data_IF_935158683989
#
_entry.id   IF_935158683989
#
_cell.length_a   1.000
_cell.length_b   1.000
_cell.length_c   1.000
_cell.angle_alpha   90.00
_cell.angle_beta   90.00
_cell.angle_gamma   90.00
#
_symmetry.space_group_name_H-M   'P 1'
#
loop_
_entity.id
_entity.type
_entity.pdbx_description
1 polymer ?
#
# COMPACT_ATOMS: atom_id res chain seq x y z
N UNK A 1 16.42 6.53 -34.54
CA UNK A 1 16.78 6.56 -33.19
C UNK A 1 16.67 7.78 -32.98
N UNK A 2 16.98 8.93 -33.68
CA UNK A 2 17.11 10.05 -33.19
C UNK A 2 15.87 10.86 -33.40
N UNK A 3 15.01 10.21 -34.34
CA UNK A 3 13.56 10.64 -34.34
C UNK A 3 12.86 10.31 -33.23
N UNK A 4 12.48 9.20 -32.66
CA UNK A 4 12.02 8.34 -31.79
C UNK A 4 12.43 9.19 -30.41
N UNK A 5 13.80 9.21 -30.17
CA UNK A 5 14.13 10.37 -29.19
C UNK A 5 13.83 11.71 -28.74
N UNK A 6 13.45 12.33 -29.74
CA UNK A 6 13.28 13.72 -29.89
C UNK A 6 11.44 13.34 -30.02
N UNK A 7 10.86 12.68 -30.27
CA UNK A 7 9.34 12.04 -30.30
C UNK A 7 9.24 11.46 -28.72
N UNK A 8 9.79 11.22 -28.07
CA UNK A 8 9.65 10.66 -26.38
C UNK A 8 10.47 11.32 -25.73
N UNK A 9 11.14 12.54 -26.04
CA UNK A 9 11.59 13.60 -25.24
C UNK A 9 10.37 14.97 -25.41
N UNK A 10 9.99 15.19 -26.77
CA UNK A 10 9.15 16.25 -26.40
C UNK A 10 7.81 15.95 -26.09
N UNK A 11 7.14 14.44 -25.85
CA UNK A 11 6.24 14.02 -25.34
C UNK A 11 6.34 14.20 -23.69
N UNK A 12 7.60 13.98 -23.14
CA UNK A 12 7.92 14.33 -22.13
C UNK A 12 7.73 15.33 -21.47
N UNK A 13 8.38 16.31 -21.67
CA UNK A 13 7.86 17.65 -21.56
C UNK A 13 7.27 18.45 -21.94
N UNK A 14 6.43 18.24 -22.94
CA UNK A 14 5.43 19.06 -23.46
C UNK A 14 4.16 18.47 -22.55
N UNK A 15 3.63 17.12 -22.71
CA UNK A 15 2.36 16.41 -22.31
C UNK A 15 2.47 16.03 -20.69
N UNK A 16 3.95 14.63 -20.84
CA UNK A 16 3.63 14.00 -19.32
C UNK A 16 3.56 15.02 -18.33
N UNK A 17 5.28 15.97 -18.28
CA UNK A 17 5.81 17.15 -16.80
C UNK A 17 4.75 17.55 -16.61
N UNK A 18 3.81 18.35 -17.81
CA UNK A 18 2.71 19.58 -17.02
C UNK A 18 1.36 18.66 -16.64
N UNK A 19 1.13 17.54 -16.83
CA UNK A 19 0.21 17.11 -16.33
C UNK A 19 0.78 16.10 -14.75
N UNK A 20 1.84 15.83 -14.65
CA UNK A 20 2.73 15.35 -13.98
C UNK A 20 2.17 16.27 -12.69
N UNK A 21 2.82 17.84 -12.81
CA UNK A 21 2.72 18.93 -12.18
C UNK A 21 1.81 18.93 -11.63
N UNK A 22 0.52 19.32 -12.51
CA UNK A 22 -1.18 19.44 -12.22
C UNK A 22 -1.40 18.47 -11.46
N UNK A 23 -1.07 17.38 -11.43
CA UNK A 23 -1.46 16.41 -10.37
C UNK A 23 -1.07 16.42 -9.46
N UNK A 24 0.37 16.93 -9.10
CA UNK A 24 0.89 16.93 -7.77
C UNK A 24 0.42 18.43 -7.02
N UNK A 25 0.05 19.23 -7.90
CA UNK A 25 -0.76 20.60 -6.78
C UNK A 25 -2.08 20.20 -6.15
N UNK A 26 -2.61 19.28 -7.37
CA UNK A 26 -4.38 18.77 -6.91
C UNK A 26 -3.93 17.54 -5.83
N UNK A 27 -3.61 16.45 -5.59
CA UNK A 27 -3.07 15.67 -4.71
C UNK A 27 -2.53 16.15 -3.12
N UNK A 28 -1.74 17.46 -3.46
CA UNK A 28 -1.64 17.99 -2.10
C UNK A 28 -2.39 18.48 -1.15
N UNK A 29 -3.54 18.97 -1.54
CA UNK A 29 -4.82 19.51 -1.16
C UNK A 29 -5.63 18.15 -0.51
N UNK A 30 -5.77 17.09 -1.39
CA UNK A 30 -6.07 16.03 -0.45
C UNK A 30 -5.46 15.36 0.38
N UNK A 31 -4.24 15.46 0.14
CA UNK A 31 -3.04 14.49 0.96
C UNK A 31 -3.24 15.69 2.28
N UNK A 32 -3.43 17.17 2.48
CA UNK A 32 -2.99 18.08 3.60
C UNK A 32 -4.36 17.99 4.45
N UNK A 33 -5.42 17.24 3.64
CA UNK A 33 -7.00 17.01 4.87
C UNK A 33 -6.76 15.60 5.36
N UNK A 34 -6.18 14.54 4.36
CA UNK A 34 -5.69 13.08 5.00
C UNK A 34 -4.91 12.92 5.85
N UNK A 35 -4.02 13.88 6.30
CA UNK A 35 -2.63 14.16 7.41
C UNK A 35 -2.62 14.78 8.04
N UNK A 36 -3.96 15.75 8.35
CA UNK A 36 -4.18 17.02 9.20
C UNK A 36 -4.44 16.26 10.60
N UNK A 37 -3.99 16.70 11.86
CA UNK A 37 -4.25 16.28 13.27
C UNK A 37 -5.94 15.30 13.26
N UNK A 38 -6.59 16.03 12.62
CA UNK A 38 -7.97 15.87 12.67
C UNK A 38 -8.38 15.30 11.18
N UNK A 39 -8.19 14.16 10.41
CA UNK A 39 -7.93 13.84 9.46
C UNK A 39 -9.58 13.26 8.88
N UNK A 40 -9.53 14.39 7.55
CA UNK A 40 -10.89 14.59 7.13
C UNK A 40 -11.21 13.21 5.84
N UNK A 41 -10.56 12.03 6.05
CA UNK A 41 -11.09 11.05 4.78
C UNK A 41 -11.90 11.08 4.15
N UNK A 42 -13.19 11.61 4.20
CA UNK A 42 -14.55 11.86 3.07
C UNK A 42 -13.65 12.95 2.26
N UNK A 43 -13.69 14.36 2.97
CA UNK A 43 -13.43 15.60 2.28
C UNK A 43 -12.15 14.96 1.23
N UNK A 44 -10.74 14.32 1.83
CA UNK A 44 -9.70 14.84 1.25
C UNK A 44 -10.39 13.04 0.12
N UNK A 45 -11.28 12.66 0.00
CA UNK A 45 -11.30 11.29 -0.80
C UNK A 45 -12.10 12.39 -2.14
N UNK A 46 -13.45 12.64 -1.90
CA UNK A 46 -14.40 13.45 -2.70
C UNK A 46 -13.74 15.35 -3.21
N UNK A 47 -13.38 15.48 -2.25
CA UNK A 47 -13.36 17.11 -2.37
C UNK A 47 -14.13 18.12 -2.20
N UNK A 48 -14.35 19.36 -2.34
CA UNK A 48 -15.51 20.57 -2.41
C UNK A 48 -15.17 21.80 -3.14
N UNK A 49 -15.52 22.63 -3.43
CA UNK A 49 -15.54 23.54 -3.73
C UNK A 49 -14.07 24.51 -3.95
N UNK A 50 -13.54 24.39 -2.64
CA UNK A 50 -12.14 25.01 -1.95
C UNK A 50 -10.94 24.06 -2.33
N UNK A 51 -11.00 22.71 -2.93
CA UNK A 51 -10.25 22.16 -3.01
C UNK A 51 -10.74 20.46 -4.35
N UNK A 52 -9.69 19.46 -4.82
CA UNK A 52 -9.75 18.49 -5.42
C UNK A 52 -9.86 17.66 -4.27
N UNK A 53 -10.60 15.75 -4.96
CA UNK A 53 -10.47 15.17 -3.70
C UNK A 53 -9.23 14.00 -4.16
N UNK A 54 -9.19 12.68 -3.83
CA UNK A 54 -8.43 11.86 -4.25
C UNK A 54 -9.12 11.96 -5.72
N UNK A 55 -10.69 10.99 -5.60
CA UNK A 55 -11.48 10.47 -6.97
C UNK A 55 -10.91 11.43 -7.89
N UNK A 56 -10.77 13.31 -7.90
CA UNK A 56 -10.95 14.38 -9.05
C UNK A 56 -9.66 13.80 -9.29
N UNK A 57 -8.55 13.86 -8.68
CA UNK A 57 -7.26 13.13 -8.92
C UNK A 57 -6.89 12.16 -10.24
N UNK A 58 -7.70 11.09 -9.51
CA UNK A 58 -7.76 9.98 -10.06
C UNK A 58 -8.46 9.77 -11.39
N UNK A 59 -9.39 10.72 -11.75
CA UNK A 59 -10.42 10.74 -13.18
C UNK A 59 -9.68 11.60 -13.71
N UNK A 60 -8.65 12.53 -13.61
CA UNK A 60 -8.28 13.55 -14.65
C UNK A 60 -6.77 13.24 -14.83
N UNK A 61 -5.82 12.55 -13.79
CA UNK A 61 -4.54 12.32 -14.15
C UNK A 61 -4.07 11.22 -13.66
N UNK A 62 -5.36 10.09 -13.87
CA UNK A 62 -4.45 8.72 -12.75
C UNK A 62 -3.54 7.90 -13.87
N UNK A 63 -3.35 7.89 -14.45
CA UNK A 63 -1.99 7.71 -15.76
C UNK A 63 -0.29 8.29 -15.01
N UNK A 64 -0.36 9.67 -14.53
CA UNK A 64 0.36 10.22 -14.03
C UNK A 64 1.07 9.57 -12.56
N UNK A 65 2.21 9.71 -11.84
CA UNK A 65 2.86 9.26 -10.57
C UNK A 65 1.49 9.71 -9.40
N UNK A 66 1.55 11.13 -9.49
CA UNK A 66 0.74 11.60 -8.49
C UNK A 66 -0.66 10.91 -8.89
N UNK A 67 -1.31 10.74 -10.04
CA UNK A 67 -2.87 10.17 -9.97
C UNK A 67 -2.81 8.78 -9.57
N UNK A 68 -1.74 7.91 -9.73
CA UNK A 68 -1.19 6.68 -8.87
C UNK A 68 -1.17 6.27 -7.49
N UNK A 69 -0.72 7.72 -7.00
CA UNK A 69 -0.48 7.53 -5.44
C UNK A 69 -1.85 8.18 -5.14
N UNK A 70 -2.26 8.56 -5.68
CA UNK A 70 -4.15 8.87 -5.33
C UNK A 70 -5.01 7.86 -5.07
N UNK A 71 -4.69 6.87 -6.52
CA UNK A 71 -5.32 5.59 -5.30
C UNK A 71 -4.86 4.49 -4.80
N UNK A 72 -3.56 4.98 -4.12
CA UNK A 72 -3.54 4.09 -2.65
C UNK A 72 -4.03 4.81 -1.65
N UNK A 73 -4.27 6.03 -2.07
CA UNK A 73 -4.93 7.46 -0.63
C UNK A 73 -6.26 6.56 -0.76
N UNK A 74 -6.71 6.56 -1.55
CA UNK A 74 -8.28 6.38 -1.87
C UNK A 74 -8.91 5.05 -1.44
N UNK A 75 -7.90 4.59 -1.63
CA UNK A 75 -8.16 3.05 -0.93
C UNK A 75 -8.17 2.69 1.19
N UNK A 76 -7.40 3.55 1.13
CA UNK A 76 -7.19 3.93 2.97
C UNK A 76 -8.34 4.65 3.58
N UNK A 77 -8.92 5.93 2.10
CA UNK A 77 -10.16 6.63 2.86
C UNK A 77 -10.92 5.62 2.34
N UNK A 78 -11.65 4.59 1.50
CA UNK A 78 -12.30 3.60 1.86
C UNK A 78 -12.44 2.64 2.93
N UNK A 79 -10.96 2.02 3.31
CA UNK A 79 -11.05 1.71 4.25
C UNK A 79 -11.44 1.72 5.64
N UNK A 80 -11.01 3.06 5.72
CA UNK A 80 -11.60 4.12 7.18
C UNK A 80 -13.03 4.62 7.23
N UNK A 81 -13.71 4.60 6.13
CA UNK A 81 -14.94 4.80 5.83
C UNK A 81 -15.84 3.07 6.02
N UNK A 82 -14.97 1.92 6.32
CA UNK A 82 -15.28 0.35 6.07
C UNK A 82 -15.84 -0.11 4.73
N UNK A 83 -15.48 0.83 3.74
CA UNK A 83 -15.90 0.19 2.26
C UNK A 83 -15.09 -0.51 2.14
N UNK A 84 -15.17 -1.88 2.27
CA UNK A 84 -13.46 -2.80 2.14
C UNK A 84 -13.69 -2.78 0.25
N UNK A 85 -14.95 -2.69 -0.42
CA UNK A 85 -15.33 -3.14 -2.11
C UNK A 85 -14.69 -2.12 -2.35
N UNK A 86 -14.80 -1.22 -2.46
CA UNK A 86 -14.02 0.43 -3.01
C UNK A 86 -12.75 0.24 -2.25
N UNK A 87 -12.24 -0.09 -1.29
CA UNK A 87 -10.64 0.10 -0.43
C UNK A 87 -10.06 -1.15 -1.64
N UNK A 88 -10.15 -2.19 -1.78
CA UNK A 88 -9.61 -3.43 -2.35
C UNK A 88 -9.64 -3.14 -4.09
N UNK A 89 -10.99 -2.09 -4.27
CA UNK A 89 -11.37 -1.94 -5.70
C UNK A 89 -9.85 -0.89 -5.99
N UNK A 90 -9.86 0.37 -5.25
CA UNK A 90 -8.82 1.60 -5.31
C UNK A 90 -7.64 1.11 -5.42
N UNK A 91 -6.96 0.21 -4.09
CA UNK A 91 -5.46 -0.60 -3.99
C UNK A 91 -5.35 -1.24 -5.06
N UNK A 92 -5.66 -2.12 -5.13
CA UNK A 92 -5.35 -3.05 -6.74
C UNK A 92 -5.64 -2.09 -8.11
N UNK A 93 -6.03 -0.99 -8.35
CA UNK A 93 -5.21 -0.03 -9.31
C UNK A 93 -3.79 0.49 -8.99
N UNK A 94 -3.88 0.58 -8.09
CA UNK A 94 -1.94 0.93 -8.02
C UNK A 94 -1.06 0.28 -8.38
N UNK A 95 0.05 0.78 -9.29
CA UNK A 95 0.70 0.54 -10.01
C UNK A 95 2.15 0.36 -8.59
N UNK A 96 3.00 -0.40 -8.63
CA UNK A 96 4.21 -0.10 -7.54
C UNK A 96 5.28 0.43 -8.43
N UNK A 97 5.45 1.28 -7.39
CA UNK A 97 6.71 2.27 -7.90
C UNK A 97 7.80 1.73 -7.42
N UNK A 98 9.66 2.27 -8.36
CA UNK A 98 11.03 1.71 -7.71
C UNK A 98 11.34 2.82 -6.87
N UNK A 99 12.41 2.43 -6.66
CA UNK A 99 12.79 3.22 -5.32
C UNK A 99 12.23 3.31 -3.72
N UNK A 100 13.40 3.86 -2.61
CA UNK A 100 12.81 4.05 -1.45
C UNK A 100 11.48 4.54 -1.37
N UNK A 101 10.96 5.78 -1.24
CA UNK A 101 9.75 5.63 -1.07
C UNK A 101 8.75 4.83 -1.84
N UNK A 102 9.20 4.54 -3.13
CA UNK A 102 7.89 3.57 -3.72
C UNK A 102 7.87 1.84 -3.00
N UNK A 103 9.21 1.70 -2.50
CA UNK A 103 9.11 0.43 -1.81
C UNK A 103 7.93 0.25 -0.53
N UNK A 104 8.04 1.36 0.42
CA UNK A 104 7.22 1.63 1.73
C UNK A 104 5.88 1.23 1.34
N UNK A 105 5.49 2.50 0.26
CA UNK A 105 4.24 2.59 -0.01
C UNK A 105 3.55 1.08 -0.72
N UNK A 106 4.30 0.60 -1.34
CA UNK A 106 4.60 -0.92 -2.21
C UNK A 106 3.81 -2.02 -0.80
N UNK A 107 4.60 -1.69 0.05
CA UNK A 107 4.78 -2.96 1.22
C UNK A 107 3.12 -2.20 1.70
N UNK A 108 3.14 -0.95 2.14
CA UNK A 108 1.97 -0.74 2.79
C UNK A 108 0.66 -0.92 2.11
N UNK A 109 0.58 -0.87 1.04
CA UNK A 109 -0.74 -1.25 -0.52
C UNK A 109 -1.02 -2.68 -0.73
N UNK A 110 0.17 -3.51 -0.57
CA UNK A 110 0.06 -5.19 -0.39
C UNK A 110 -0.62 -4.92 0.71
N UNK A 111 0.01 -4.59 2.01
CA UNK A 111 -0.49 -4.92 3.06
C UNK A 111 -1.99 -4.65 3.56
N UNK A 112 -2.35 -3.33 3.27
CA UNK A 112 -3.74 -3.69 3.04
C UNK A 112 -4.33 -4.27 2.44
N UNK A 113 -4.35 -4.80 1.42
CA UNK A 113 -5.13 -5.71 0.24
C UNK A 113 -4.99 -7.62 1.40
N UNK A 114 -4.06 -7.73 1.91
CA UNK A 114 -4.11 -8.48 2.71
C UNK A 114 -4.97 -8.39 3.90
N UNK A 115 -4.75 -7.44 4.86
CA UNK A 115 -5.87 -6.61 5.76
C UNK A 115 -7.32 -7.17 5.57
N UNK A 116 -7.63 -6.27 4.45
CA UNK A 116 -8.76 -6.60 3.55
C UNK A 116 -9.27 -8.29 3.38
N UNK A 117 -8.53 -8.89 2.92
CA UNK A 117 -8.20 -10.41 2.37
C UNK A 117 -8.81 -10.82 4.20
N UNK A 118 -7.77 -10.80 4.95
CA UNK A 118 -8.26 -11.01 6.56
C UNK A 118 -9.45 -10.92 6.80
N UNK A 119 -10.27 -9.54 6.80
CA UNK A 119 -11.58 -9.31 7.08
C UNK A 119 -12.15 -10.13 6.14
N UNK A 120 -12.41 -10.33 4.64
CA UNK A 120 -13.04 -11.52 4.28
C UNK A 120 -12.73 -12.82 4.52
N UNK A 121 -12.12 -12.98 5.19
CA UNK A 121 -11.72 -14.70 5.88
C UNK A 121 -11.06 -15.45 4.49
N UNK A 122 -10.60 -14.85 3.77
CA UNK A 122 -9.92 -15.10 2.60
C UNK A 122 -8.29 -15.17 3.12
N UNK A 123 -7.83 -16.21 4.02
CA UNK A 123 -6.74 -16.19 4.99
C UNK A 123 -5.51 -16.54 3.66
N UNK A 124 -5.76 -17.73 2.58
CA UNK A 124 -4.40 -17.64 1.97
C UNK A 124 -4.55 -16.52 0.71
N UNK A 125 -5.13 -15.51 0.41
CA UNK A 125 -4.71 -14.38 -0.71
C UNK A 125 -4.58 -13.56 0.74
N UNK A 126 -4.61 -13.23 1.68
CA UNK A 126 -3.96 -12.44 2.56
C UNK A 126 -2.60 -12.52 2.80
N UNK A 127 -1.92 -13.85 2.92
CA UNK A 127 -0.89 -14.20 3.07
C UNK A 127 -0.04 -14.02 1.54
N UNK A 128 -0.50 -14.35 0.44
CA UNK A 128 -0.27 -13.83 -0.89
C UNK A 128 0.61 -12.53 -0.71
N UNK A 129 -0.23 -12.11 -0.60
CA UNK A 129 -0.35 -10.56 0.16
C UNK A 129 0.55 -9.93 1.06
N UNK A 130 0.68 -10.74 2.07
CA UNK A 130 1.81 -9.94 2.72
C UNK A 130 3.27 -10.24 2.37
N UNK A 131 3.41 -11.89 1.69
CA UNK A 131 4.16 -12.22 0.99
C UNK A 131 4.92 -11.17 0.16
N UNK A 132 4.01 -10.19 -0.75
CA UNK A 132 4.90 -9.12 -1.26
C UNK A 132 4.57 -7.92 -0.71
N UNK A 133 4.33 -7.80 0.54
CA UNK A 133 4.69 -6.59 1.30
C UNK A 133 6.09 -6.96 1.51
N UNK A 134 6.76 -7.93 2.09
CA UNK A 134 7.59 -8.25 2.77
C UNK A 134 8.70 -8.21 1.92
N UNK A 135 8.61 -8.56 0.48
CA UNK A 135 9.09 -8.06 -0.92
C UNK A 135 9.42 -7.22 -1.15
N UNK A 136 8.25 -6.31 -1.32
CA UNK A 136 8.67 -4.70 -1.73
C UNK A 136 9.19 -4.36 -0.66
N UNK A 137 9.61 -4.15 0.61
CA UNK A 137 10.16 -3.65 1.64
C UNK A 137 10.72 -4.31 2.84
N UNK A 138 12.16 -4.95 2.46
CA UNK A 138 12.76 -5.56 3.25
C UNK A 138 13.56 -5.20 4.51
N UNK A 139 13.03 -4.68 5.34
CA UNK A 139 14.02 -3.73 6.01
C UNK A 139 13.11 -4.47 8.03
N UNK A 140 14.17 -4.33 8.68
CA UNK A 140 13.88 -4.17 10.21
C UNK A 140 12.17 -3.53 10.50
N UNK A 141 11.46 -2.85 9.95
CA UNK A 141 10.45 -2.02 10.54
C UNK A 141 9.39 -2.73 9.56
N UNK A 142 9.50 -3.15 8.63
CA UNK A 142 7.74 -3.44 7.68
C UNK A 142 7.98 -5.12 6.99
N UNK A 143 9.02 -5.28 7.02
CA UNK A 143 9.39 -6.97 6.49
C UNK A 143 8.79 -8.11 8.06
N UNK A 144 9.24 -7.74 9.02
CA UNK A 144 8.74 -8.56 10.40
C UNK A 144 6.98 -8.29 10.89
N UNK A 145 6.89 -7.43 10.68
CA UNK A 145 5.26 -7.05 10.62
C UNK A 145 4.86 -7.44 9.48
N UNK A 146 4.40 -7.58 8.68
CA UNK A 146 4.14 -8.27 7.26
C UNK A 146 4.42 -10.00 7.93
N UNK A 147 5.79 -10.26 7.85
CA UNK A 147 6.11 -11.68 8.29
C UNK A 147 4.98 -12.31 9.20
N UNK A 148 4.59 -11.59 10.31
CA UNK A 148 4.22 -12.01 11.74
C UNK A 148 2.17 -11.81 11.34
N UNK A 149 2.06 -11.08 10.16
CA UNK A 149 0.54 -11.04 9.65
C UNK A 149 0.18 -12.25 8.91
N UNK A 150 1.60 -12.83 8.04
CA UNK A 150 1.61 -13.64 7.08
C UNK A 150 0.74 -15.07 8.19
N UNK A 151 2.10 -15.46 9.58
CA UNK A 151 1.97 -16.48 10.52
C UNK A 151 0.92 -16.45 10.61
N UNK A 152 0.19 -15.84 11.21
CA UNK A 152 -1.21 -15.52 11.87
C UNK A 152 -2.62 -15.70 10.72
N UNK A 153 -2.25 -15.32 9.77
CA UNK A 153 -3.22 -15.95 8.65
C UNK A 153 -3.15 -17.33 8.45
N UNK A 154 -1.92 -18.06 8.37
CA UNK A 154 -1.63 -19.49 8.13
C UNK A 154 -2.11 -20.50 9.57
N UNK A 155 -1.94 -19.44 10.43
CA UNK A 155 -2.59 -20.24 12.08
C UNK A 155 -3.97 -20.28 11.90
N UNK A 156 -4.24 -19.11 11.26
CA UNK A 156 -6.28 -18.89 10.83
C UNK A 156 -6.59 -20.12 10.11
N UNK A 157 -6.02 -20.64 9.28
CA UNK A 157 -5.98 -21.69 8.19
C UNK A 157 -5.76 -23.24 9.19
N UNK A 158 -5.30 -23.31 10.14
CA UNK A 158 -4.70 -24.46 10.93
C UNK A 158 -3.78 -24.65 10.27
N UNK A 159 -2.63 -24.26 9.74
CA UNK A 159 -1.43 -24.54 8.78
C UNK A 159 -0.10 -24.00 10.01
N UNK A 160 0.01 -24.69 11.15
CA UNK A 160 0.58 -24.25 12.46
C UNK A 160 1.97 -24.52 11.76
N UNK A 161 2.49 -25.52 11.36
CA UNK A 161 3.60 -25.72 10.63
C UNK A 161 4.34 -24.30 9.79
N UNK A 162 3.49 -23.86 8.91
CA UNK A 162 3.95 -22.77 7.69
C UNK A 162 3.92 -21.72 8.89
N UNK A 163 3.01 -21.36 9.48
CA UNK A 163 3.16 -20.17 10.48
C UNK A 163 4.29 -20.50 11.55
N UNK A 164 4.65 -21.30 11.99
CA UNK A 164 5.68 -21.94 12.61
C UNK A 164 7.13 -20.44 11.83
N UNK A 165 7.62 -21.21 10.51
CA UNK A 165 8.21 -20.86 9.97
C UNK A 165 8.35 -19.46 9.44
N UNK A 166 7.27 -18.66 9.25
CA UNK A 166 6.79 -17.53 9.50
C UNK A 166 7.87 -16.78 10.64
N UNK A 167 7.33 -17.50 11.63
CA UNK A 167 7.55 -16.90 13.09
C UNK A 167 9.67 -16.80 13.58
N UNK A 168 9.80 -18.13 12.54
CA UNK A 168 11.49 -18.48 12.64
C UNK A 168 12.16 -17.80 11.76
N UNK A 169 11.44 -17.35 10.93
CA UNK A 169 11.96 -16.23 10.13
C UNK A 169 12.42 -14.64 10.45
N UNK A 170 11.26 -13.70 11.35
CA UNK A 170 11.53 -12.98 12.16
C UNK A 170 12.50 -13.23 13.04
N UNK A 171 12.69 -14.12 13.76
CA UNK A 171 13.89 -14.26 15.00
C UNK A 171 15.36 -14.52 13.90
N UNK A 172 15.43 -15.48 13.13
CA UNK A 172 16.28 -15.18 12.34
C UNK A 172 17.08 -14.40 11.35
N UNK A 173 15.73 -13.45 10.78
CA UNK A 173 16.31 -12.80 10.00
C UNK A 173 16.16 -11.21 10.68
N UNK A 174 15.53 -10.86 11.45
CA UNK A 174 15.22 -10.04 12.06
C UNK A 174 14.93 -9.86 13.44
N UNK A 175 16.33 -10.38 14.21
CA UNK A 175 16.18 -10.52 15.42
C UNK A 175 15.98 -9.08 16.79
N UNK A 176 16.25 -8.07 15.91
CA UNK A 176 16.57 -6.75 16.72
C UNK A 176 14.47 -6.24 16.28
N UNK A 177 13.67 -6.65 15.53
CA UNK A 177 12.52 -5.97 15.27
C UNK A 177 11.90 -6.13 16.48
N UNK A 178 10.75 -4.69 16.63
CA UNK A 178 9.55 -4.99 17.71
C UNK A 178 9.05 -6.33 17.25
N UNK A 179 9.02 -6.90 16.24
CA UNK A 179 8.04 -7.87 15.99
C UNK A 179 8.61 -9.57 16.56
N UNK A 180 10.02 -9.29 16.39
CA UNK A 180 11.08 -10.50 17.08
C UNK A 180 10.21 -11.59 18.67
N UNK A 181 9.95 -10.39 19.71
CA UNK A 181 9.34 -10.61 21.03
C UNK A 181 7.84 -11.46 20.69
N UNK A 182 6.93 -10.53 19.99
CA UNK A 182 5.60 -11.17 19.97
C UNK A 182 5.99 -12.48 18.62
N UNK A 183 6.72 -12.70 17.81
CA UNK A 183 6.94 -13.75 17.24
C UNK A 183 7.38 -14.89 18.23
N UNK A 184 8.01 -14.99 19.05
CA UNK A 184 8.59 -15.94 19.84
C UNK A 184 7.77 -16.44 20.49
N UNK A 185 6.58 -15.41 21.05
CA UNK A 185 5.57 -16.07 21.99
C UNK A 185 4.89 -17.11 21.31
N UNK A 186 4.17 -16.39 19.45
CA UNK A 186 3.57 -16.61 19.20
C UNK A 186 3.99 -18.62 17.98
N UNK A 187 5.46 -18.69 18.18
CA UNK A 187 6.00 -19.70 17.75
C UNK A 187 5.79 -20.69 19.17
N UNK A 188 5.79 -20.45 20.44
CA UNK A 188 5.71 -21.01 21.31
C UNK A 188 4.52 -21.76 21.88
N UNK A 189 3.65 -20.84 21.42
CA UNK A 189 1.66 -21.37 21.15
C UNK A 189 1.49 -22.63 20.30
N UNK A 190 2.25 -22.44 18.88
CA UNK A 190 2.17 -23.49 18.53
C UNK A 190 2.44 -25.08 18.46
N UNK A 191 1.44 -25.83 19.36
CA UNK A 191 0.92 -27.31 19.31
C UNK A 191 1.24 -28.09 18.54
#
# INVERSE_FOLDING_TARGET
>A
LFVLAAAIFGYRQLISQPRERKAAEMIAQAQYRFESTTPEYQLALEGDANGAGFLEVIEKYGSTPSGNLAKHYAGICYLKAGDLENAAKFLARYSPVKGIPGALINAQNYGLQGDIAVEQKDYAKAVKFYDKAVAAADNNLTAPMYLRKAGLAEQAQGNGAKAAAYYEQILTSYPASMDARDAEKLLGSIK
#
